data_IF_801589923013
#
_entry.id   IF_801589923013
#
_cell.length_a   1.000
_cell.length_b   1.000
_cell.length_c   1.000
_cell.angle_alpha   90.00
_cell.angle_beta   90.00
_cell.angle_gamma   90.00
#
_symmetry.space_group_name_H-M   'P 1'
#
loop_
_entity.id
_entity.type
_entity.pdbx_description
1 polymer ?
#
# COMPACT_ATOMS: atom_id res chain seq x y z
N UNK A 1 -19.38 8.03 -26.79
CA UNK A 1 -18.21 7.68 -27.53
C UNK A 1 -17.15 6.93 -26.86
N UNK A 2 -16.70 6.94 -25.88
CA UNK A 2 -15.50 5.81 -25.32
C UNK A 2 -16.16 4.39 -24.95
N UNK A 3 -17.50 4.11 -24.60
CA UNK A 3 -18.05 2.57 -24.32
C UNK A 3 -18.72 2.07 -25.68
N UNK A 4 -18.71 2.64 -26.91
CA UNK A 4 -19.62 2.30 -28.25
C UNK A 4 -17.74 1.77 -28.72
N UNK A 5 -16.95 1.97 -28.29
CA UNK A 5 -15.49 1.42 -29.29
C UNK A 5 -15.66 -0.20 -28.69
N UNK A 6 -15.58 -0.62 -28.20
CA UNK A 6 -16.07 -1.83 -27.49
C UNK A 6 -17.23 -2.54 -26.40
N UNK A 7 -18.07 -3.30 -26.58
CA UNK A 7 -19.02 -3.93 -25.94
C UNK A 7 -18.19 -4.04 -24.49
N UNK A 8 -17.24 -4.96 -24.78
CA UNK A 8 -16.45 -5.29 -23.33
C UNK A 8 -16.03 -4.18 -22.20
N UNK A 9 -16.18 -2.79 -22.58
CA UNK A 9 -15.80 -1.72 -21.65
C UNK A 9 -16.45 -1.25 -20.79
N UNK A 10 -17.82 -1.64 -21.49
CA UNK A 10 -19.07 -1.37 -20.07
C UNK A 10 -18.76 -2.14 -19.17
N UNK A 11 -18.69 -3.65 -19.55
CA UNK A 11 -18.67 -4.88 -18.25
C UNK A 11 -17.34 -4.63 -17.70
N UNK A 12 -16.50 -4.19 -18.38
CA UNK A 12 -15.11 -4.64 -17.59
C UNK A 12 -15.35 -3.04 -16.52
N UNK A 13 -15.83 -1.72 -16.92
CA UNK A 13 -16.53 -0.78 -15.86
C UNK A 13 -17.16 -1.10 -14.81
N UNK A 14 -18.46 -1.82 -14.96
CA UNK A 14 -19.11 -2.59 -14.21
C UNK A 14 -18.53 -3.46 -13.35
N UNK A 15 -17.87 -4.15 -13.37
CA UNK A 15 -16.86 -5.15 -12.76
C UNK A 15 -16.14 -4.45 -12.09
N UNK A 16 -15.29 -3.53 -12.67
CA UNK A 16 -14.08 -3.14 -11.57
C UNK A 16 -15.20 -1.70 -10.85
N UNK A 17 -16.08 -1.49 -11.12
CA UNK A 17 -16.87 -1.10 -9.95
C UNK A 17 -16.73 -1.32 -8.86
N UNK A 18 -17.74 -3.04 -9.52
CA UNK A 18 -18.20 -3.45 -7.58
C UNK A 18 -17.07 -3.58 -7.01
N UNK A 19 -15.48 -3.95 -7.05
CA UNK A 19 -14.94 -3.94 -6.27
C UNK A 19 -14.46 -3.02 -5.16
N UNK A 20 -14.25 -1.61 -6.35
CA UNK A 20 -14.48 -0.44 -5.41
C UNK A 20 -15.33 0.03 -5.08
N UNK A 21 -16.78 0.00 -5.11
CA UNK A 21 -17.96 -0.03 -4.07
C UNK A 21 -18.06 -1.10 -2.81
N UNK A 22 -17.39 -2.00 -3.02
CA UNK A 22 -17.22 -2.88 -1.70
C UNK A 22 -16.05 -2.53 -1.10
N UNK A 23 -14.72 -1.78 -1.84
CA UNK A 23 -13.71 -1.50 -1.01
C UNK A 23 -14.10 -0.35 0.03
N UNK A 24 -14.97 0.20 -0.59
CA UNK A 24 -15.61 1.57 0.48
C UNK A 24 -16.85 1.52 1.11
N UNK A 25 -16.89 -0.11 1.20
CA UNK A 25 -18.19 -0.11 2.24
C UNK A 25 -17.68 0.33 3.82
N UNK A 26 -18.71 0.91 4.61
CA UNK A 26 -18.32 0.86 6.12
C UNK A 26 -18.68 -0.20 7.09
N UNK A 27 -19.32 -0.98 6.20
CA UNK A 27 -19.42 -2.51 6.61
C UNK A 27 -18.27 -3.01 8.19
N UNK A 28 -18.59 -3.25 9.44
CA UNK A 28 -17.73 -3.66 10.27
C UNK A 28 -17.85 -4.96 10.90
N UNK A 29 -18.36 -5.81 10.66
CA UNK A 29 -18.52 -7.67 10.53
C UNK A 29 -17.90 -8.10 9.53
N UNK A 30 -16.87 -8.64 9.87
CA UNK A 30 -15.84 -9.08 9.39
C UNK A 30 -16.67 -10.55 8.71
N UNK A 31 -17.82 -11.37 9.31
CA UNK A 31 -18.38 -12.33 8.50
C UNK A 31 -19.35 -12.09 6.72
N UNK A 32 -19.33 -10.66 7.28
CA UNK A 32 -20.59 -9.93 6.13
C UNK A 32 -19.49 -9.63 5.13
N UNK A 33 -18.24 -8.80 5.61
CA UNK A 33 -17.11 -8.60 4.86
C UNK A 33 -16.78 -9.77 3.80
N UNK A 34 -16.45 -11.29 4.53
CA UNK A 34 -16.01 -12.28 3.84
C UNK A 34 -17.08 -12.66 3.35
N UNK A 35 -18.29 -12.59 3.46
CA UNK A 35 -19.36 -13.24 2.28
C UNK A 35 -19.42 -12.39 0.88
N UNK A 36 -19.52 -10.93 1.14
CA UNK A 36 -19.26 -9.41 0.53
C UNK A 36 -17.74 -10.64 -0.55
N UNK A 37 -16.67 -10.38 0.00
CA UNK A 37 -15.99 -10.56 -0.12
C UNK A 37 -15.68 -11.87 -1.61
N UNK A 38 -16.60 -13.08 -0.81
CA UNK A 38 -16.78 -14.26 -1.50
C UNK A 38 -17.50 -13.93 -2.73
N UNK A 39 -19.12 -13.37 -2.50
CA UNK A 39 -19.13 -13.25 -3.40
C UNK A 39 -18.96 -12.57 -4.94
N UNK A 40 -17.77 -11.81 -4.61
CA UNK A 40 -16.96 -10.90 -5.69
C UNK A 40 -15.96 -11.70 -6.16
N UNK A 41 -15.47 -12.59 -5.65
CA UNK A 41 -14.46 -13.51 -5.97
C UNK A 41 -15.56 -14.49 -7.29
N UNK A 42 -16.63 -14.85 -6.73
CA UNK A 42 -17.14 -15.96 -7.16
C UNK A 42 -17.42 -15.51 -8.43
N UNK A 43 -18.12 -13.86 -8.77
CA UNK A 43 -19.16 -12.92 -9.64
C UNK A 43 -17.52 -13.11 -10.97
N UNK A 44 -16.47 -13.02 -10.26
CA UNK A 44 -15.12 -12.58 -10.92
C UNK A 44 -14.73 -14.31 -11.61
N UNK A 45 -14.61 -14.96 -11.32
CA UNK A 45 -14.17 -16.27 -11.34
C UNK A 45 -15.02 -17.06 -12.72
N UNK A 46 -16.49 -16.38 -12.80
CA UNK A 46 -17.16 -16.75 -13.69
C UNK A 46 -17.51 -15.85 -14.58
N UNK A 47 -16.86 -15.24 -14.92
CA UNK A 47 -16.16 -13.52 -16.58
C UNK A 47 -15.94 -13.93 -17.05
N UNK A 48 -16.17 -13.75 -18.49
CA UNK A 48 -15.87 -14.35 -19.99
C UNK A 48 -14.37 -13.29 -20.06
N UNK A 49 -14.25 -12.67 -19.35
CA UNK A 49 -12.92 -11.71 -19.42
C UNK A 49 -11.72 -12.50 -18.60
N UNK A 50 -10.82 -12.84 -19.25
CA UNK A 50 -9.52 -13.47 -18.34
C UNK A 50 -9.38 -12.67 -17.30
N UNK A 51 -8.99 -10.90 -17.54
CA UNK A 51 -8.02 -10.53 -16.68
C UNK A 51 -9.23 -10.33 -14.75
N UNK A 52 -10.49 -10.58 -15.10
CA UNK A 52 -11.53 -10.76 -13.84
C UNK A 52 -10.85 -11.97 -13.49
N UNK A 53 -10.56 -13.05 -14.16
CA UNK A 53 -10.74 -14.49 -13.78
C UNK A 53 -9.33 -14.39 -13.04
N UNK A 54 -8.07 -14.04 -13.98
CA UNK A 54 -6.77 -13.96 -12.79
C UNK A 54 -7.28 -12.96 -11.88
N UNK A 55 -7.73 -11.92 -11.64
CA UNK A 55 -7.88 -11.33 -10.52
C UNK A 55 -8.88 -12.24 -8.98
N UNK A 56 -9.59 -12.64 -9.71
CA UNK A 56 -9.91 -13.67 -8.98
C UNK A 56 -9.73 -14.91 -7.95
N UNK A 57 -8.44 -14.74 -8.85
CA UNK A 57 -7.31 -16.02 -7.88
C UNK A 57 -6.63 -15.47 -7.14
N UNK A 58 -6.00 -14.15 -7.61
CA UNK A 58 -5.58 -13.17 -6.51
C UNK A 58 -6.05 -12.67 -5.34
N UNK A 59 -7.69 -12.54 -5.40
CA UNK A 59 -8.45 -12.20 -4.36
C UNK A 59 -8.63 -13.19 -3.30
N UNK A 60 -8.65 -14.48 -4.30
CA UNK A 60 -8.94 -16.15 -3.15
C UNK A 60 -7.32 -16.17 -2.50
N UNK A 61 -5.93 -15.91 -3.45
CA UNK A 61 -4.57 -15.79 -2.81
C UNK A 61 -4.35 -14.90 -1.26
N UNK A 62 -4.80 -13.76 -1.45
CA UNK A 62 -5.54 -12.73 -0.55
C UNK A 62 -6.30 -12.44 0.20
N UNK A 63 -7.31 -13.78 0.34
CA UNK A 63 -8.52 -13.21 1.02
C UNK A 63 -8.61 -13.03 2.63
N UNK A 64 -7.59 -13.51 3.14
CA UNK A 64 -7.61 -13.63 4.66
C UNK A 64 -7.40 -11.83 5.16
N UNK A 65 -6.24 -11.22 4.59
CA UNK A 65 -5.41 -10.30 4.01
C UNK A 65 -6.11 -8.88 3.87
N UNK A 66 -7.13 -9.52 2.94
CA UNK A 66 -7.76 -8.49 2.46
C UNK A 66 -9.23 -8.40 3.37
N UNK A 67 -9.44 -9.43 3.91
CA UNK A 67 -10.55 -8.83 5.36
C UNK A 67 -9.94 -8.57 6.35
N UNK A 68 -8.83 -8.70 7.10
CA UNK A 68 -8.15 -8.12 7.64
C UNK A 68 -7.57 -6.62 7.64
N UNK A 69 -7.65 -6.07 5.99
CA UNK A 69 -7.77 -5.10 5.90
C UNK A 69 -8.79 -3.93 6.22
N UNK A 70 -10.20 -4.06 6.65
CA UNK A 70 -11.36 -4.32 7.07
C UNK A 70 -11.52 -3.89 8.79
N UNK A 71 -10.57 -4.31 9.31
CA UNK A 71 -10.46 -3.76 11.22
C UNK A 71 -10.11 -2.85 10.93
N UNK A 72 -11.14 -1.79 12.00
CA UNK A 72 -10.47 -0.34 12.57
C UNK A 72 -10.06 -0.34 13.85
N UNK A 73 -9.36 0.80 13.72
CA UNK A 73 -8.19 0.72 15.17
C UNK A 73 -8.57 1.98 15.82
N UNK A 74 -8.66 2.31 16.70
CA UNK A 74 -8.57 4.02 17.18
C UNK A 74 -7.22 4.25 17.58
N UNK A 75 -6.87 5.83 16.66
CA UNK A 75 -5.81 6.30 17.10
C UNK A 75 -5.40 6.92 18.68
N UNK A 76 -4.49 7.05 19.40
CA UNK A 76 -4.05 7.70 20.52
C UNK A 76 -5.16 8.82 20.66
N UNK A 77 -5.40 10.02 19.51
CA UNK A 77 -6.13 11.28 19.27
C UNK A 77 -7.58 10.42 19.33
N UNK A 78 -8.29 9.77 19.58
CA UNK A 78 -9.22 9.21 19.31
C UNK A 78 -10.31 9.08 17.88
N UNK A 79 -9.35 9.35 16.99
CA UNK A 79 -9.74 9.14 15.53
C UNK A 79 -9.76 7.47 15.05
N UNK A 80 -10.90 6.73 14.52
CA UNK A 80 -11.00 5.81 14.05
C UNK A 80 -10.13 5.37 12.63
N UNK A 81 -9.31 4.88 12.11
CA UNK A 81 -8.68 4.38 10.74
C UNK A 81 -9.02 3.02 10.80
N UNK A 82 -8.98 2.84 9.55
CA UNK A 82 -9.23 1.35 8.68
C UNK A 82 -7.68 0.73 8.86
N UNK A 83 -7.26 -0.31 9.66
CA UNK A 83 -5.77 -0.64 9.30
C UNK A 83 -5.70 -1.02 7.80
N UNK A 84 -4.89 0.09 7.29
CA UNK A 84 -4.29 0.43 5.88
C UNK A 84 -2.50 0.41 5.79
N UNK A 85 -2.25 0.09 4.23
CA UNK A 85 -0.98 -0.01 4.24
C UNK A 85 -0.87 1.58 4.01
N UNK A 86 -1.62 2.58 4.02
CA UNK A 86 -1.16 4.27 3.70
C UNK A 86 0.44 4.37 4.56
N UNK A 87 0.24 4.43 6.00
CA UNK A 87 1.02 4.93 7.00
C UNK A 87 2.36 3.82 6.32
N UNK A 88 2.43 3.13 5.96
CA UNK A 88 3.73 2.00 5.43
C UNK A 88 4.09 2.77 4.36
N UNK A 89 2.95 3.05 2.95
CA UNK A 89 3.76 3.68 1.89
C UNK A 89 3.86 5.23 1.83
N UNK A 90 3.35 5.98 3.09
CA UNK A 90 3.82 7.33 3.73
C UNK A 90 5.14 7.03 3.90
N UNK A 91 5.89 5.99 4.89
CA UNK A 91 7.14 5.64 4.96
C UNK A 91 7.93 5.33 3.82
N UNK A 92 7.76 5.20 3.01
CA UNK A 92 8.66 4.49 1.76
C UNK A 92 8.66 5.64 1.02
N UNK A 93 8.11 6.43 1.02
CA UNK A 93 7.99 7.94 0.46
C UNK A 93 9.61 8.63 0.69
N UNK A 94 10.03 8.64 1.99
CA UNK A 94 11.34 9.08 2.41
C UNK A 94 12.59 8.20 1.25
N UNK A 95 12.34 6.85 1.81
CA UNK A 95 13.75 6.23 0.87
C UNK A 95 13.57 6.51 -0.63
N UNK A 96 12.28 6.49 -1.13
CA UNK A 96 12.04 6.74 -3.11
C UNK A 96 12.49 8.27 -3.17
N UNK A 97 12.09 9.28 -2.26
CA UNK A 97 12.66 10.67 -2.83
C UNK A 97 14.41 10.82 -2.64
N UNK A 98 14.53 10.60 -1.71
CA UNK A 98 16.39 10.71 -1.22
C UNK A 98 16.81 9.78 -2.71
N UNK A 99 16.56 8.38 -2.45
CA UNK A 99 16.63 7.63 -3.98
C UNK A 99 17.14 8.17 -5.18
N UNK A 100 15.51 9.20 -5.34
CA UNK A 100 15.48 9.79 -6.82
C UNK A 100 16.31 11.15 -6.60
N UNK A 101 16.62 12.06 -5.73
CA UNK A 101 17.35 12.72 -5.16
C UNK A 101 19.16 12.86 -5.59
N UNK A 102 18.85 11.30 -4.93
CA UNK A 102 20.79 11.02 -4.89
C UNK A 102 21.62 11.16 -6.25
N UNK A 103 20.39 10.86 -7.59
CA UNK A 103 20.40 10.21 -8.73
C UNK A 103 21.45 8.63 -9.01
N UNK A 104 21.23 7.59 -7.56
CA UNK A 104 21.74 6.66 -7.79
C UNK A 104 22.98 6.75 -6.44
N UNK A 105 23.07 5.51 -5.40
CA UNK A 105 23.26 5.20 -4.16
C UNK A 105 24.49 3.95 -4.12
N UNK A 106 25.69 4.57 -4.15
CA UNK A 106 27.10 3.40 -4.07
C UNK A 106 27.49 3.54 -2.29
N UNK A 107 27.22 3.23 -1.37
CA UNK A 107 27.32 2.96 0.03
C UNK A 107 26.13 3.00 0.76
N UNK A 108 25.22 1.78 1.12
CA UNK A 108 24.53 1.20 1.64
C UNK A 108 24.53 2.17 3.01
N UNK A 109 25.44 1.92 3.65
CA UNK A 109 26.01 2.25 5.37
C UNK A 109 25.61 4.10 5.42
N UNK A 110 26.02 4.50 4.21
CA UNK A 110 25.88 6.11 4.50
C UNK A 110 24.15 6.31 4.24
N UNK A 111 24.14 5.46 3.29
CA UNK A 111 22.23 5.87 2.94
C UNK A 111 21.79 5.68 4.08
N UNK A 112 21.48 4.17 5.32
CA UNK A 112 20.69 3.59 5.77
C UNK A 112 20.81 4.97 7.21
N UNK A 113 22.14 5.30 7.26
CA UNK A 113 22.39 5.91 8.32
C UNK A 113 21.61 7.60 8.26
N UNK A 114 21.73 7.99 7.20
CA UNK A 114 20.53 9.48 6.52
C UNK A 114 19.52 8.91 6.24
N UNK A 115 18.63 7.75 6.31
CA UNK A 115 17.49 7.53 6.30
C UNK A 115 16.82 7.35 7.69
N UNK A 116 17.55 6.70 8.78
CA UNK A 116 17.11 6.61 9.97
C UNK A 116 17.56 8.40 10.76
N UNK A 117 18.30 8.42 10.43
CA UNK A 117 18.57 10.18 10.94
C UNK A 117 17.08 11.29 10.55
N UNK A 118 17.00 11.27 9.36
CA UNK A 118 15.87 12.03 8.88
C UNK A 118 14.95 11.87 9.04
N UNK A 119 14.20 10.51 9.97
CA UNK A 119 12.68 9.88 10.26
C UNK A 119 12.85 10.19 12.08
N UNK A 120 13.89 10.88 12.54
CA UNK A 120 14.29 11.02 13.99
C UNK A 120 13.33 12.81 14.40
N UNK A 121 12.50 12.47 15.26
CA UNK A 121 12.33 13.59 15.76
C UNK A 121 13.16 14.14 17.05
N UNK A 122 13.66 15.14 17.43
CA UNK A 122 13.94 16.57 18.50
C UNK A 122 15.41 16.03 18.64
N UNK A 123 16.33 15.53 17.61
CA UNK A 123 17.28 15.19 18.06
C UNK A 123 18.33 16.16 18.49
N UNK A 124 19.27 15.82 19.58
CA UNK A 124 20.40 17.10 19.67
C UNK A 124 21.49 17.15 18.76
N UNK A 125 21.74 18.41 18.35
CA UNK A 125 22.56 18.77 17.58
C UNK A 125 23.86 18.18 18.12
N UNK A 126 24.61 17.83 17.61
CA UNK A 126 26.18 17.63 18.23
C UNK A 126 26.97 19.05 18.42
N UNK A 127 27.39 19.39 19.62
CA UNK A 127 28.24 20.95 19.20
C UNK A 127 29.04 21.31 18.50
N UNK A 128 29.60 19.81 18.00
CA UNK A 128 31.07 19.20 16.94
C UNK A 128 30.41 18.39 16.25
N UNK A 129 30.38 18.86 14.83
CA UNK A 129 29.90 17.59 14.02
C UNK A 129 31.00 16.69 13.48
N UNK A 130 30.37 15.39 13.72
CA UNK A 130 31.34 14.28 13.02
C UNK A 130 32.01 14.28 12.02
N UNK A 131 33.65 14.06 11.98
CA UNK A 131 34.48 13.74 11.20
C UNK A 131 33.94 13.31 9.63
N UNK A 132 34.24 13.45 8.35
CA UNK A 132 33.93 13.05 7.31
C UNK A 132 34.21 11.31 7.23
N UNK A 133 35.15 11.04 8.00
CA UNK A 133 35.99 9.42 7.81
C UNK A 133 34.91 8.81 8.93
N UNK A 134 34.10 9.41 9.77
CA UNK A 134 33.06 8.61 11.00
C UNK A 134 31.84 8.74 10.05
N UNK A 135 31.55 9.63 9.30
CA UNK A 135 29.94 9.89 8.59
C UNK A 135 29.83 8.59 7.64
N UNK A 136 31.16 9.07 6.53
CA UNK A 136 31.21 7.83 5.89
C UNK A 136 31.75 6.46 5.75
N UNK A 137 31.05 5.38 6.27
CA UNK A 137 32.06 4.41 6.84
C UNK A 137 32.10 3.68 4.88
N UNK A 138 32.91 3.37 4.67
CA UNK A 138 33.04 3.11 3.35
C UNK A 138 33.30 1.10 4.30
N UNK A 139 32.90 0.76 3.74
CA UNK A 139 33.29 -0.99 3.89
C UNK A 139 34.63 -1.46 3.35
N UNK A 140 35.41 -1.87 4.18
CA UNK A 140 36.72 -2.09 3.43
C UNK A 140 36.43 -3.17 2.06
#
# INVERSE_FOLDING_TARGET
>A
MFFQLDDNLVQIRRLKEKYIEFNKTEERDLEKINTLLSNIIDCYSHSTLIMFKEFSELLKAHKQEIINSFIYITDNNGNERRLSNGPMEGYNRTPKDFKRNSRGLSNFEYVRSRLIWANRKNESILAIPKSKKEVYKFKK
#
